data_IF_807784041377
#
_entry.id   IF_807784041377
#
_cell.length_a   1.000
_cell.length_b   1.000
_cell.length_c   1.000
_cell.angle_alpha   90.00
_cell.angle_beta   90.00
_cell.angle_gamma   90.00
#
_symmetry.space_group_name_H-M   'P 1'
#
loop_
_entity.id
_entity.type
_entity.pdbx_description
1 polymer ?
#
# COMPACT_ATOMS: atom_id res chain seq x y z
N UNK A 1 -15.63 13.11 -23.66
CA UNK A 1 -14.92 13.58 -22.65
C UNK A 1 -14.10 13.13 -21.68
N UNK A 2 -12.79 12.22 -21.73
CA UNK A 2 -12.16 11.43 -20.98
C UNK A 2 -12.12 11.49 -19.43
N UNK A 3 -13.45 10.84 -18.52
CA UNK A 3 -12.80 11.91 -17.39
C UNK A 3 -11.87 11.30 -16.98
N UNK A 4 -10.77 9.76 -16.92
CA UNK A 4 -9.81 9.81 -16.74
C UNK A 4 -8.63 10.83 -17.44
N UNK A 5 -8.73 11.65 -18.00
CA UNK A 5 -7.25 12.33 -18.50
C UNK A 5 -7.74 13.70 -17.89
N UNK A 6 -9.00 13.90 -17.16
CA UNK A 6 -9.45 15.37 -16.38
C UNK A 6 -8.71 14.87 -14.75
N UNK A 7 -8.23 13.78 -14.25
CA UNK A 7 -8.00 13.30 -12.97
C UNK A 7 -6.29 13.01 -12.97
N UNK A 8 -5.88 12.91 -14.38
CA UNK A 8 -4.62 12.16 -14.51
C UNK A 8 -2.99 13.90 -14.45
N UNK A 9 -4.22 15.18 -14.77
CA UNK A 9 -3.05 16.04 -15.08
C UNK A 9 -3.09 16.19 -13.76
N UNK A 10 -4.13 17.14 -12.71
CA UNK A 10 -3.53 17.30 -11.40
C UNK A 10 -3.09 16.74 -11.03
N UNK A 11 -2.99 15.17 -10.79
CA UNK A 11 -2.06 13.90 -9.73
C UNK A 11 -0.46 14.42 -10.86
N UNK A 12 -0.52 14.83 -11.96
CA UNK A 12 0.97 15.27 -12.92
C UNK A 12 1.68 16.37 -12.13
N UNK A 13 0.49 17.41 -12.09
CA UNK A 13 0.70 18.54 -10.90
C UNK A 13 1.12 18.49 -9.83
N UNK A 14 0.42 17.44 -9.26
CA UNK A 14 1.04 17.36 -7.34
C UNK A 14 2.30 16.63 -7.22
N UNK A 15 2.69 16.18 -8.63
CA UNK A 15 4.23 15.42 -8.09
C UNK A 15 4.99 16.99 -8.76
N UNK A 16 4.77 17.75 -9.71
CA UNK A 16 5.99 18.59 -10.22
C UNK A 16 5.87 20.09 -8.96
N UNK A 17 4.72 20.23 -8.27
CA UNK A 17 4.69 21.14 -7.26
C UNK A 17 4.95 20.74 -5.80
N UNK A 18 5.17 19.84 -5.70
CA UNK A 18 5.39 19.51 -4.35
C UNK A 18 7.13 19.39 -4.51
N UNK A 19 7.81 20.73 -3.09
CA UNK A 19 8.62 21.20 -2.35
C UNK A 19 9.55 20.67 -1.99
N UNK A 20 8.78 19.65 -1.17
CA UNK A 20 9.58 18.82 0.12
C UNK A 20 9.80 17.30 -0.75
N UNK A 21 11.38 17.36 -1.03
CA UNK A 21 11.98 16.38 -1.55
C UNK A 21 11.54 15.25 -0.87
N UNK A 22 11.29 15.45 0.65
CA UNK A 22 11.26 13.91 1.64
C UNK A 22 10.13 13.06 1.46
N UNK A 23 9.01 13.97 0.65
CA UNK A 23 7.56 12.99 0.62
C UNK A 23 7.71 13.35 -0.49
N UNK A 24 8.45 13.37 -2.21
CA UNK A 24 8.44 12.93 -3.56
C UNK A 24 8.05 11.08 -3.41
N UNK A 25 8.86 10.68 -2.50
CA UNK A 25 8.50 9.26 -2.91
C UNK A 25 7.02 8.63 -2.55
N UNK A 26 6.27 9.26 -2.03
CA UNK A 26 5.00 9.28 -1.25
C UNK A 26 4.02 9.83 -2.50
N UNK A 27 4.47 10.73 -3.43
CA UNK A 27 3.63 11.54 -3.78
C UNK A 27 3.60 10.64 -5.19
N UNK A 28 5.02 10.03 -5.76
CA UNK A 28 5.04 9.34 -6.87
C UNK A 28 4.60 8.03 -6.41
N UNK A 29 4.73 7.78 -5.47
CA UNK A 29 3.77 6.00 -5.02
C UNK A 29 2.28 6.30 -5.08
N UNK A 30 1.91 7.36 -4.56
CA UNK A 30 0.50 7.45 -4.71
C UNK A 30 0.20 7.64 -6.35
N UNK A 31 0.68 8.25 -6.98
CA UNK A 31 0.26 8.52 -8.50
C UNK A 31 0.22 7.10 -9.18
N UNK A 32 1.58 6.13 -9.25
CA UNK A 32 1.55 4.86 -9.41
C UNK A 32 0.30 4.56 -9.10
N UNK A 33 -0.01 4.55 -7.62
CA UNK A 33 -1.18 3.43 -7.27
C UNK A 33 -2.84 3.90 -7.86
N UNK A 34 -3.17 5.36 -8.45
CA UNK A 34 -3.85 5.79 -8.72
C UNK A 34 -3.81 5.53 -10.42
N UNK A 35 -2.36 4.87 -10.92
CA UNK A 35 -2.44 4.82 -12.51
C UNK A 35 -0.93 3.64 -12.63
N UNK A 36 -1.64 2.76 -12.08
CA UNK A 36 -1.24 1.15 -12.49
C UNK A 36 -0.24 0.82 -13.51
N UNK A 37 -1.03 1.45 -14.34
CA UNK A 37 -0.68 0.77 -15.71
C UNK A 37 0.48 1.85 -16.71
N UNK A 38 0.77 2.99 -15.58
CA UNK A 38 1.87 4.06 -16.12
C UNK A 38 3.57 2.95 -16.08
N UNK A 39 3.73 3.71 -17.41
CA UNK A 39 5.27 2.96 -17.72
C UNK A 39 6.12 3.49 -16.99
N UNK A 40 7.17 2.97 -16.52
CA UNK A 40 8.42 4.06 -15.60
C UNK A 40 9.11 4.53 -16.82
N UNK A 41 9.26 4.59 -18.37
CA UNK A 41 9.77 5.55 -19.05
C UNK A 41 8.98 7.29 -18.89
N UNK A 42 7.87 6.99 -18.77
CA UNK A 42 7.05 8.30 -18.99
C UNK A 42 6.95 8.92 -17.29
N UNK A 43 6.85 7.71 -16.28
CA UNK A 43 7.26 8.49 -14.74
C UNK A 43 8.42 9.20 -14.72
N UNK A 44 9.68 8.47 -15.44
CA UNK A 44 10.80 9.64 -14.60
C UNK A 44 11.34 10.26 -15.83
N UNK A 45 10.52 10.83 -16.65
CA UNK A 45 10.58 11.74 -17.76
C UNK A 45 9.80 12.76 -17.30
N UNK A 46 8.52 13.00 -16.57
CA UNK A 46 7.89 13.45 -15.73
C UNK A 46 8.65 14.10 -14.88
N UNK A 47 9.09 12.54 -13.69
CA UNK A 47 10.26 13.34 -12.45
C UNK A 47 11.44 13.97 -12.85
N UNK A 48 11.91 14.13 -13.98
CA UNK A 48 13.08 14.83 -14.86
C UNK A 48 12.50 15.65 -15.56
N UNK A 49 11.12 16.55 -15.38
CA UNK A 49 10.58 18.19 -15.43
C UNK A 49 10.75 18.75 -14.19
N UNK A 50 11.21 17.94 -13.18
CA UNK A 50 11.75 18.83 -11.78
C UNK A 50 13.14 19.47 -11.93
N UNK A 51 13.14 20.28 -11.99
CA UNK A 51 14.81 21.27 -11.47
C UNK A 51 15.85 20.83 -10.39
N UNK A 52 14.88 19.85 -9.37
CA UNK A 52 15.74 19.51 -7.85
C UNK A 52 15.81 17.61 -7.87
N UNK A 53 15.73 17.38 -9.50
CA UNK A 53 16.00 15.90 -9.61
C UNK A 53 17.47 15.64 -10.93
N UNK A 54 18.14 15.32 -10.63
CA UNK A 54 18.83 14.49 -11.33
C UNK A 54 18.42 13.46 -12.25
N UNK A 55 18.79 13.14 -13.43
CA UNK A 55 18.33 12.09 -14.10
C UNK A 55 18.05 10.66 -14.02
N UNK A 56 19.02 10.26 -13.47
CA UNK A 56 19.35 8.72 -12.72
C UNK A 56 18.19 8.89 -11.14
N UNK A 57 18.55 10.21 -10.43
CA UNK A 57 17.34 10.68 -9.44
C UNK A 57 16.26 10.12 -9.43
N UNK A 58 15.45 10.79 -10.96
CA UNK A 58 13.92 10.62 -10.82
C UNK A 58 13.71 9.23 -11.94
N UNK A 59 14.92 8.59 -12.61
CA UNK A 59 14.67 6.86 -13.08
C UNK A 59 14.61 6.26 -12.08
N UNK A 60 15.57 6.11 -10.74
CA UNK A 60 15.24 5.44 -9.51
C UNK A 60 14.05 5.72 -8.54
N UNK A 61 13.70 7.00 -8.54
CA UNK A 61 12.32 7.13 -8.05
C UNK A 61 11.12 6.50 -8.37
N UNK A 62 11.15 6.25 -9.57
CA UNK A 62 10.06 5.55 -10.74
C UNK A 62 9.86 4.63 -10.15
N UNK A 63 11.78 3.55 -10.69
CA UNK A 63 11.54 2.52 -10.32
C UNK A 63 11.17 1.72 -9.28
N UNK A 64 11.67 2.81 -7.86
CA UNK A 64 10.64 1.85 -6.56
C UNK A 64 9.49 2.09 -6.54
N UNK A 65 8.86 3.13 -6.99
CA UNK A 65 7.32 3.31 -6.67
C UNK A 65 6.52 2.28 -7.49
N UNK A 66 7.25 1.77 -8.64
CA UNK A 66 6.49 1.19 -9.36
C UNK A 66 6.77 -0.55 -8.77
N UNK A 67 8.11 -0.31 -8.30
CA UNK A 67 8.18 -2.15 -7.13
C UNK A 67 7.49 -2.14 -5.87
N UNK A 68 7.27 -0.76 -5.35
CA UNK A 68 6.53 -1.23 -4.33
C UNK A 68 5.15 -1.45 -4.71
N UNK A 69 4.05 -1.22 -6.25
CA UNK A 69 3.01 -1.46 -6.22
C UNK A 69 2.87 -3.14 -6.54
N UNK A 70 4.10 -3.53 -7.37
CA UNK A 70 4.03 -4.85 -7.71
C UNK A 70 3.87 -6.22 -6.67
N UNK A 71 4.29 -5.14 -5.15
CA UNK A 71 4.44 -6.50 -4.00
C UNK A 71 3.19 -6.00 -2.96
N UNK A 72 2.30 -5.25 -3.19
CA UNK A 72 0.84 -4.92 -2.59
C UNK A 72 0.02 -5.50 -3.12
N UNK A 73 -0.71 -6.80 -2.63
CA UNK A 73 -1.78 -7.28 -2.87
C UNK A 73 -3.08 -6.50 -3.12
N UNK A 74 -3.84 -6.89 -4.29
CA UNK A 74 -4.64 -6.05 -4.89
C UNK A 74 -5.95 -6.03 -3.95
N UNK A 75 -6.05 -5.27 -3.71
CA UNK A 75 -6.71 -5.28 -1.92
C UNK A 75 -6.87 -5.18 -0.18
N UNK A 76 -5.36 -4.88 -0.52
CA UNK A 76 -4.31 -4.11 1.09
C UNK A 76 -5.35 -3.01 1.56
N UNK A 77 -5.49 -2.03 0.94
CA UNK A 77 -6.22 -1.18 1.46
C UNK A 77 -7.54 -1.81 1.96
N UNK A 78 -8.54 -2.53 1.07
CA UNK A 78 -9.60 -2.79 2.14
C UNK A 78 -9.68 -4.06 3.48
N UNK A 79 -8.37 -4.89 3.07
CA UNK A 79 -7.72 -5.17 4.67
C UNK A 79 -7.81 -4.57 5.73
N UNK A 80 -7.16 -3.19 5.42
CA UNK A 80 -6.47 -1.89 6.20
C UNK A 80 -7.29 -1.18 6.51
N UNK A 81 -8.71 -0.77 6.19
CA UNK A 81 -9.54 0.05 5.87
C UNK A 81 -10.53 -1.34 7.08
N UNK A 82 -10.93 -2.24 7.11
CA UNK A 82 -11.66 -2.83 7.77
C UNK A 82 -10.43 -3.72 9.25
N UNK A 83 -9.30 -3.16 9.52
CA UNK A 83 -8.26 -3.43 10.18
C UNK A 83 -8.33 -2.38 11.28
N UNK A 84 -8.49 -0.90 10.69
CA UNK A 84 -8.54 -0.19 11.38
C UNK A 84 -10.53 0.20 12.33
N UNK A 85 -11.18 -0.39 11.47
CA UNK A 85 -12.34 -0.12 11.56
C UNK A 85 -12.52 -0.71 13.11
N UNK A 86 -11.89 -2.02 13.09
CA UNK A 86 -11.93 -2.64 14.35
C UNK A 86 -11.52 -2.24 15.64
N UNK A 87 -10.11 -1.13 15.26
CA UNK A 87 -9.86 -0.51 16.15
C UNK A 87 -10.93 0.36 16.85
N UNK A 88 -11.27 1.34 15.84
CA UNK A 88 -12.40 2.10 15.79
C UNK A 88 -13.28 1.64 17.27
N UNK A 89 -14.21 0.11 16.83
CA UNK A 89 -14.98 -0.36 17.65
C UNK A 89 -14.26 -0.50 19.19
N UNK A 90 -14.68 0.14 19.87
CA UNK A 90 -13.90 0.58 21.36
C UNK A 90 -14.22 -0.80 22.03
N UNK A 91 -13.23 -1.13 22.21
CA UNK A 91 -12.23 -2.20 23.28
C UNK A 91 -13.05 -3.17 23.60
N UNK A 92 -14.39 -4.06 22.90
CA UNK A 92 -15.01 -4.93 23.75
C UNK A 92 -14.88 -5.88 22.27
N UNK A 93 -14.28 -7.22 22.12
CA UNK A 93 -13.95 -7.96 21.73
C UNK A 93 -14.57 -8.29 20.07
N UNK A 94 -13.43 -8.02 19.30
CA UNK A 94 -12.77 -7.67 17.84
C UNK A 94 -12.07 -8.25 17.53
N UNK A 95 -11.52 -9.57 17.76
CA UNK A 95 -11.27 -10.50 17.23
C UNK A 95 -11.53 -12.08 17.35
N UNK A 96 -13.28 -12.09 16.96
CA UNK A 96 -14.03 -13.47 17.11
C UNK A 96 -13.07 -14.53 16.64
N UNK A 97 -13.05 -14.55 15.32
CA UNK A 97 -12.19 -15.63 14.30
C UNK A 97 -10.68 -15.87 15.27
N UNK A 98 -10.13 -14.97 15.74
CA UNK A 98 -8.20 -15.34 16.02
C UNK A 98 -8.77 -15.62 17.51
N UNK A 99 -9.67 -15.75 18.79
CA UNK A 99 -10.11 -16.05 19.66
C UNK A 99 -10.39 -17.89 19.34
N UNK A 100 -11.39 -17.90 18.24
CA UNK A 100 -11.94 -19.09 18.36
C UNK A 100 -10.75 -19.95 17.63
N UNK A 101 -9.82 -19.51 16.79
CA UNK A 101 -8.85 -20.06 16.40
C UNK A 101 -7.86 -20.57 17.46
N UNK A 102 -7.69 -20.15 18.71
CA UNK A 102 -7.04 -19.71 19.44
C UNK A 102 -7.77 -21.15 20.42
N UNK A 103 -8.58 -21.17 20.66
CA UNK A 103 -9.52 -22.10 21.53
C UNK A 103 -9.90 -23.49 21.05
N UNK A 104 -10.16 -23.21 19.51
CA UNK A 104 -9.46 -24.60 18.52
C UNK A 104 -8.26 -25.50 18.94
N UNK A 105 -7.13 -24.67 18.72
CA UNK A 105 -5.77 -25.06 19.10
C UNK A 105 -5.41 -24.95 20.34
N UNK A 106 -6.06 -24.70 21.00
CA UNK A 106 -5.79 -25.11 23.09
C UNK A 106 -6.21 -26.14 23.57
N UNK A 107 -7.56 -26.91 22.60
CA UNK A 107 -8.63 -27.71 22.56
C UNK A 107 -7.72 -28.81 22.16
N UNK A 108 -7.42 -28.67 20.89
CA UNK A 108 -6.63 -29.67 20.10
C UNK A 108 -5.45 -29.86 20.84
N UNK A 109 -4.41 -29.21 21.93
CA UNK A 109 -3.01 -29.35 22.32
C UNK A 109 -3.72 -30.06 23.67
N UNK A 110 -4.48 -29.75 24.19
CA UNK A 110 -5.20 -30.75 25.49
C UNK A 110 -5.38 -32.14 25.20
N UNK A 111 -6.12 -31.68 24.07
CA UNK A 111 -6.43 -33.26 23.39
C UNK A 111 -5.59 -34.03 23.00
N UNK A 112 -4.53 -33.63 22.28
CA UNK A 112 -3.39 -34.62 22.11
C UNK A 112 -2.44 -34.75 23.17
N UNK A 113 -2.60 -33.76 24.31
CA UNK A 113 -1.76 -34.31 25.27
C UNK A 113 -2.59 -35.20 26.37
N UNK A 114 -3.91 -35.39 26.95
CA UNK A 114 -4.25 -36.26 27.28
C UNK A 114 -3.97 -37.74 26.66
N UNK A 115 -4.00 -37.70 25.44
CA UNK A 115 -3.89 -38.94 24.23
C UNK A 115 -1.93 -39.89 24.11
N UNK A 116 -1.48 -39.44 24.83
CA UNK A 116 0.29 -39.48 24.98
C UNK A 116 0.74 -39.96 26.91
N UNK A 117 -0.74 -40.02 27.38
CA UNK A 117 -0.91 -40.62 28.84
C UNK A 117 -1.43 -41.70 28.99
N UNK A 118 -2.11 -42.53 27.99
CA UNK A 118 -2.14 -43.73 28.01
C UNK A 118 -1.72 -44.85 26.95
#
# INVERSE_FOLDING_TARGET
MYPGLLTVLPAMADILDLRDKSLLSLETSSFVRKFPDVQPELLSSLLSLREDLTRQEAKLTAEQALNNIRHQPKGSDQSMVKLFQCIKSDGKRTLPALEETMHNMFATLVMTANKVDR
#
